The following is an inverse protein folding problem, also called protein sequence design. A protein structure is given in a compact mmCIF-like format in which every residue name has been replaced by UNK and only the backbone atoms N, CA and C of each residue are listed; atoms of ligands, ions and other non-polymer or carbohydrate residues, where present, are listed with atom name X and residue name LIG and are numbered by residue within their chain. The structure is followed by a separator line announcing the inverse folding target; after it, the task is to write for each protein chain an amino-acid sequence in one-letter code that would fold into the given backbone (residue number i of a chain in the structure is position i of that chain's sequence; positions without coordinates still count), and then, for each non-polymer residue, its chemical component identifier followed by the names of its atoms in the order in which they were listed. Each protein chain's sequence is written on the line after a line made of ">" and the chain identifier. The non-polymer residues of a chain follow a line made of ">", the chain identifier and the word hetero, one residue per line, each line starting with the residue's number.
data_IF_685515881087
#
_entry.id   IF_685515881087
#
_cell.length_a   1.000
_cell.length_b   1.000
_cell.length_c   1.000
_cell.angle_alpha   90.00
_cell.angle_beta   90.00
_cell.angle_gamma   90.00
#
_symmetry.space_group_name_H-M   'P 1'
#
loop_
_entity.id
_entity.type
_entity.pdbx_description
1 polymer ?
#
# COMPACT_ATOMS: atom_id res chain seq x y z
N UNK A 1 -8.22 -15.97 6.80
CA UNK A 1 -8.21 -15.21 8.07
C UNK A 1 -6.80 -14.09 7.88
N UNK A 2 -7.76 -13.19 8.71
CA UNK A 2 -6.11 -12.09 8.87
C UNK A 2 -4.97 -12.09 9.70
N UNK A 3 -4.10 -11.79 9.25
CA UNK A 3 -2.70 -12.37 9.81
C UNK A 3 -1.84 -10.70 10.57
N UNK A 4 -2.51 -10.51 11.64
CA UNK A 4 -1.37 -9.40 12.01
C UNK A 4 0.24 -8.97 11.89
N UNK A 5 1.07 -9.87 11.48
CA UNK A 5 2.11 -9.95 10.62
C UNK A 5 1.91 -9.27 9.29
N UNK A 6 0.93 -9.35 8.75
CA UNK A 6 0.85 -9.03 6.96
C UNK A 6 0.24 -7.16 6.94
N UNK A 7 1.01 -6.56 6.56
CA UNK A 7 0.81 -5.39 6.61
C UNK A 7 0.97 -4.92 4.82
N UNK A 8 -0.31 -4.21 5.01
CA UNK A 8 -0.54 -3.92 3.27
C UNK A 8 -0.37 -1.89 2.94
N UNK A 9 0.52 -1.51 2.28
CA UNK A 9 0.48 -0.03 1.93
C UNK A 9 0.35 0.34 1.23
N UNK A 10 -0.63 1.48 1.15
CA UNK A 10 -1.59 2.40 -0.16
C UNK A 10 -0.76 2.78 -1.02
N UNK A 11 -0.52 3.14 -2.15
CA UNK A 11 0.23 3.66 -3.48
C UNK A 11 1.01 4.95 -2.90
N UNK A 12 -0.71 5.65 -2.11
CA UNK A 12 -0.19 7.13 -1.68
C UNK A 12 1.29 7.44 -0.55
N UNK A 13 1.08 6.46 0.17
CA UNK A 13 2.83 6.54 1.27
C UNK A 13 3.95 6.03 0.60
N UNK A 14 3.63 5.67 -0.43
CA UNK A 14 4.82 5.14 -0.81
C UNK A 14 5.75 6.50 -2.40
N UNK A 15 4.17 6.85 -2.63
CA UNK A 15 4.46 8.42 -3.32
C UNK A 15 4.83 9.39 -2.61
N UNK A 16 4.07 9.24 -1.38
CA UNK A 16 4.43 10.51 -0.69
C UNK A 16 5.84 10.59 -0.17
N UNK A 17 6.33 9.50 0.40
CA UNK A 17 7.56 9.23 0.67
C UNK A 17 8.93 9.47 -0.26
N UNK A 18 8.88 9.38 -1.12
CA UNK A 18 9.78 9.92 -2.28
C UNK A 18 9.41 11.35 -3.22
N UNK A 19 8.20 11.85 -2.66
CA UNK A 19 7.90 13.41 -3.23
C UNK A 19 8.96 14.14 -1.76
N UNK A 20 8.93 13.28 -1.03
CA UNK A 20 9.38 14.19 0.39
C UNK A 20 8.67 14.14 1.18
N UNK A 21 7.82 14.06 1.44
CA UNK A 21 6.22 13.87 2.69
C UNK A 21 7.19 13.47 4.00
N UNK A 22 7.64 13.97 4.54
CA UNK A 22 8.17 13.64 6.19
C UNK A 22 7.26 12.37 6.97
N UNK A 23 6.09 12.46 6.77
CA UNK A 23 5.50 11.87 7.57
C UNK A 23 5.28 10.18 6.63
N UNK A 24 5.34 10.43 5.80
CA UNK A 24 5.31 9.37 4.68
C UNK A 24 6.80 8.04 5.00
N UNK A 25 7.73 9.64 5.40
CA UNK A 25 9.26 8.74 4.58
C UNK A 25 9.41 8.15 6.48
N UNK A 26 8.92 8.58 7.53
CA UNK A 26 9.17 8.09 8.46
C UNK A 26 8.03 6.87 8.89
N UNK A 27 7.23 6.79 8.70
CA UNK A 27 6.50 5.73 7.93
C UNK A 27 6.86 4.76 7.72
N UNK A 28 7.31 4.80 6.20
CA UNK A 28 8.18 3.85 6.07
C UNK A 28 9.37 2.97 6.14
N UNK A 29 10.24 3.97 7.12
CA UNK A 29 11.67 3.56 8.44
C UNK A 29 10.94 3.25 9.04
N UNK A 30 9.99 3.20 9.86
CA UNK A 30 9.47 2.58 10.74
C UNK A 30 8.93 0.93 10.18
N UNK A 31 8.50 1.05 9.48
CA UNK A 31 8.13 -0.38 9.00
C UNK A 31 8.88 -1.26 8.37
N UNK A 32 9.79 -0.24 7.68
CA UNK A 32 11.46 -1.45 7.53
C UNK A 32 12.32 -2.15 8.65
N UNK A 33 11.92 -1.15 9.58
CA UNK A 33 12.38 -1.80 10.81
C UNK A 33 11.88 -3.12 11.92
N UNK A 34 10.61 -2.87 11.61
CA UNK A 34 9.92 -4.30 12.52
C UNK A 34 10.55 -5.21 12.17
N UNK A 35 10.75 -6.83 12.94
CA UNK A 35 11.07 -7.91 12.57
C UNK A 35 9.69 -8.49 12.78
N UNK A 36 9.96 -9.52 11.93
CA UNK A 36 8.41 -10.51 11.99
C UNK A 36 7.18 -10.12 10.92
N UNK A 37 7.55 -9.37 10.69
CA UNK A 37 6.48 -8.05 10.01
C UNK A 37 6.54 -8.28 8.68
N UNK A 38 5.35 -8.73 7.50
CA UNK A 38 5.47 -8.80 6.05
C UNK A 38 4.59 -7.66 5.36
N UNK A 39 5.54 -7.11 4.77
CA UNK A 39 5.34 -5.48 3.76
C UNK A 39 4.27 -6.09 2.37
N UNK A 40 3.38 -5.47 2.09
CA UNK A 40 2.19 -5.65 0.59
C UNK A 40 2.39 -4.57 0.02
N UNK A 41 2.30 -4.38 -1.22
CA UNK A 41 2.21 -3.85 -2.43
C UNK A 41 1.57 -4.67 -3.13
N UNK A 42 0.30 -3.56 -4.12
CA UNK A 42 -0.23 -4.36 -4.86
C UNK A 42 0.35 -4.07 -6.22
N UNK A 43 0.91 -5.06 -7.28
CA UNK A 43 1.33 -4.45 -9.40
C UNK A 43 0.31 -3.37 -9.28
N UNK A 44 -0.64 -2.98 -9.17
CA UNK A 44 -1.36 -1.40 -9.08
C UNK A 44 -0.84 -0.08 -9.08
N UNK A 45 -0.27 -0.72 -7.92
CA UNK A 45 0.13 0.41 -6.93
C UNK A 45 1.78 0.90 -7.63
N UNK A 46 2.61 -0.29 -8.06
CA UNK A 46 3.84 -0.09 -8.56
C UNK A 46 3.64 0.76 -10.19
N UNK A 47 2.75 0.47 -10.76
CA UNK A 47 2.06 1.02 -12.24
C UNK A 47 1.81 2.55 -12.31
N UNK A 48 1.05 2.76 -10.63
CA UNK A 48 0.22 4.18 -10.44
C UNK A 48 1.80 4.88 -10.35
N UNK A 49 2.82 4.03 -9.17
CA UNK A 49 3.89 4.58 -8.82
C UNK A 49 5.30 5.11 -10.29
N UNK A 50 4.86 4.61 -10.81
CA UNK A 50 6.00 4.55 -11.88
C UNK A 50 5.30 5.75 -12.96
N UNK A 51 3.68 5.79 -13.07
CA UNK A 51 3.05 6.90 -14.13
C UNK A 51 3.34 7.94 -13.48
N UNK A 52 3.13 8.15 -12.02
CA UNK A 52 3.08 9.38 -11.34
C UNK A 52 4.35 10.57 -11.38
N UNK A 53 5.34 9.19 -11.86
CA UNK A 53 7.06 10.15 -11.64
C UNK A 53 7.52 10.54 -13.27
N UNK A 54 6.99 9.56 -13.95
CA UNK A 54 7.60 9.57 -15.44
C UNK A 54 8.08 11.13 -15.79
N UNK A 55 7.27 11.78 -15.78
CA UNK A 55 7.85 13.50 -16.22
C UNK A 55 8.50 14.38 -15.06
N UNK A 56 9.24 13.68 -13.81
CA UNK A 56 9.60 14.40 -12.86
C UNK A 56 10.76 13.89 -12.81
N UNK A 57 11.48 12.31 -12.43
CA UNK A 57 12.34 11.76 -12.40
C UNK A 57 13.08 10.78 -14.01
N UNK A 58 13.98 10.97 -13.86
CA UNK A 58 14.49 10.20 -14.59
C UNK A 58 14.35 8.35 -14.87
N UNK A 59 14.47 8.41 -16.30
CA UNK A 59 14.05 6.29 -15.72
C UNK A 59 14.89 5.84 -14.84
N UNK A 60 16.16 6.42 -15.24
CA UNK A 60 17.56 5.33 -13.79
C UNK A 60 17.01 5.81 -12.51
N UNK A 61 16.71 6.82 -11.84
CA UNK A 61 15.85 7.06 -11.09
C UNK A 61 14.49 6.15 -10.58
N UNK A 62 13.80 6.31 -11.50
CA UNK A 62 12.48 5.32 -11.35
C UNK A 62 13.05 4.14 -11.20
N UNK A 63 13.87 3.15 -12.00
CA UNK A 63 13.93 1.87 -12.32
C UNK A 63 14.83 1.50 -10.75
N UNK A 64 15.52 2.65 -10.29
CA UNK A 64 16.31 2.48 -8.89
C UNK A 64 15.56 2.18 -7.98
N UNK A 65 14.16 2.94 -8.27
CA UNK A 65 13.43 3.02 -6.73
C UNK A 65 12.57 1.71 -6.99
N UNK A 66 11.71 1.34 -7.95
CA UNK A 66 11.01 0.51 -8.10
C UNK A 66 12.12 -0.91 -7.54
N UNK A 67 13.15 -0.90 -7.93
CA UNK A 67 14.44 -2.22 -7.42
C UNK A 67 13.96 -1.97 -6.18
N UNK A 68 14.20 -0.99 -5.43
CA UNK A 68 14.61 -0.85 -3.81
C UNK A 68 13.24 -1.49 -3.18
N UNK A 69 12.46 -0.88 -3.76
CA UNK A 69 10.93 -1.03 -3.63
C UNK A 69 10.59 -3.05 -3.58
N UNK A 70 11.22 -3.46 -4.57
CA UNK A 70 11.38 -4.77 -4.42
C UNK A 70 11.94 -5.48 -3.42
N UNK A 71 12.56 -4.83 -2.56
CA UNK A 71 13.34 -5.31 -1.77
C UNK A 71 13.11 -5.44 -0.20
N UNK A 72 11.54 -4.33 -0.51
CA UNK A 72 11.17 -4.26 0.83
C UNK A 72 9.86 -4.74 1.07
N UNK A 73 9.23 -4.93 -0.09
CA UNK A 73 8.13 -5.20 -0.90
C UNK A 73 7.54 -6.75 -0.86
N UNK A 74 6.65 -7.63 -0.64
CA UNK A 74 5.82 -8.46 -1.50
C UNK A 74 4.57 -7.61 -2.47
N UNK A 75 5.00 -7.70 -3.95
CA UNK A 75 4.03 -7.61 -5.14
C UNK A 75 3.05 -8.32 -5.34
N UNK A 76 2.12 -7.95 -4.95
CA UNK A 76 1.13 -8.78 -5.20
C UNK A 76 0.44 -8.11 -6.34
N UNK A 77 -0.03 -9.10 -7.63
CA UNK A 77 -0.56 -9.38 -8.91
C UNK A 77 -2.03 -9.10 -8.90
N UNK A 78 -2.65 -7.97 -8.90
CA UNK A 78 -4.08 -7.90 -9.07
C UNK A 78 -4.48 -8.63 -10.34
N UNK A 79 -5.75 -9.35 -10.40
CA UNK A 79 -6.60 -10.29 -11.56
C UNK A 79 -7.39 -9.75 -12.13
N UNK A 80 -7.82 -10.50 -13.42
CA UNK A 80 -9.56 -10.06 -13.70
C UNK A 80 -10.50 -10.34 -12.67
N UNK A 81 -10.05 -11.54 -11.54
CA UNK A 81 -10.83 -11.76 -10.30
C UNK A 81 -11.04 -10.65 -9.46
N UNK A 82 -9.97 -9.86 -9.56
CA UNK A 82 -9.66 -8.90 -8.40
C UNK A 82 -10.50 -7.96 -8.70
N UNK A 83 -10.59 -7.71 -9.95
CA UNK A 83 -11.21 -6.53 -10.55
C UNK A 83 -13.04 -6.72 -10.53
N UNK A 84 -13.31 -8.36 -10.71
CA UNK A 84 -14.46 -8.86 -10.68
C UNK A 84 -15.37 -8.44 -9.38
N UNK A 85 -14.02 -8.91 -8.25
CA UNK A 85 -14.87 -9.17 -6.85
C UNK A 85 -14.81 -7.23 -6.39
N UNK A 86 -14.09 -6.76 -6.83
CA UNK A 86 -14.27 -4.77 -6.56
C UNK A 86 -15.69 -4.52 -7.08
N UNK A 87 -15.93 -4.65 -8.08
CA UNK A 87 -17.49 -4.38 -8.39
C UNK A 87 -18.18 -4.51 -7.66
N UNK A 88 -18.36 -5.84 -6.93
CA UNK A 88 -19.40 -5.96 -5.76
C UNK A 88 -19.61 -5.09 -4.78
N UNK A 89 -18.16 -4.37 -4.46
CA UNK A 89 -18.70 -3.96 -3.15
C UNK A 89 -19.05 -2.13 -3.71
N UNK A 90 -19.87 -1.75 -2.58
CA UNK A 90 -20.51 -0.92 -2.84
C UNK A 90 -19.75 0.65 -2.39
N UNK A 91 -18.82 0.83 -2.35
CA UNK A 91 -18.24 2.09 -1.80
C UNK A 91 -17.92 2.77 -3.45
N UNK A 92 -17.21 4.07 -3.27
CA UNK A 92 -17.61 4.99 -4.41
C UNK A 92 -16.32 5.13 -5.29
N UNK A 93 -15.34 4.42 -4.96
CA UNK A 93 -13.99 4.95 -5.94
C UNK A 93 -13.77 2.94 -6.22
N UNK A 94 -13.49 2.93 -7.46
CA UNK A 94 -12.95 2.08 -7.66
C UNK A 94 -11.79 1.31 -7.49
N UNK A 95 -10.85 1.97 -7.87
CA UNK A 95 -9.64 2.17 -7.69
C UNK A 95 -9.22 1.73 -6.58
N UNK A 96 -9.69 2.24 -5.29
CA UNK A 96 -9.37 2.08 -3.46
C UNK A 96 -10.29 0.36 -3.48
N UNK A 97 -11.42 0.28 -3.84
CA UNK A 97 -12.04 -1.04 -4.40
C UNK A 97 -11.05 -2.18 -4.20
N UNK A 98 -10.26 -2.20 -5.67
CA UNK A 98 -9.04 -3.37 -6.11
C UNK A 98 -8.46 -3.48 -5.09
N UNK A 99 -7.67 -2.16 -4.27
CA UNK A 99 -6.75 -2.34 -3.55
C UNK A 99 -6.80 -2.88 -2.26
N UNK A 100 -8.26 -2.71 -1.86
CA UNK A 100 -8.85 -3.70 -0.91
C UNK A 100 -8.56 -5.03 -0.77
N UNK A 101 -9.54 -5.34 -1.77
CA UNK A 101 -9.86 -6.49 -2.39
C UNK A 101 -8.30 -7.20 -2.49
N UNK A 102 -7.45 -6.82 -3.23
CA UNK A 102 -5.75 -7.41 -3.06
C UNK A 102 -5.32 -7.45 -1.14
N UNK A 103 -5.85 -6.10 -0.53
CA UNK A 103 -5.44 -6.33 0.66
C UNK A 103 -5.86 -7.91 1.76
N UNK A 104 -7.06 -7.85 1.19
CA UNK A 104 -8.13 -9.21 1.49
C UNK A 104 -7.65 -10.86 0.93
N UNK A 105 -6.65 -10.45 -0.03
CA UNK A 105 -6.56 -11.68 -0.99
C UNK A 105 -5.48 -11.87 -0.03
N UNK A 106 -4.66 -11.20 0.16
CA UNK A 106 -3.26 -11.65 1.14
C UNK A 106 -3.62 -11.76 2.68
N UNK A 107 -4.96 -11.67 3.01
CA UNK A 107 -4.80 -11.88 4.77
C UNK A 107 -4.18 -11.08 5.42
N UNK A 108 -3.86 -9.35 4.79
CA UNK A 108 -3.03 -8.38 5.45
C UNK A 108 -4.48 -7.68 7.03
N UNK A 109 -3.82 -7.87 8.08
CA UNK A 109 -4.75 -7.20 8.91
C UNK A 109 -4.67 -6.00 9.17
N UNK A 110 -3.85 -5.08 8.64
CA UNK A 110 -3.15 -3.60 8.56
C UNK A 110 -3.02 -2.67 6.91
N UNK A 111 -3.84 -2.04 6.90
CA UNK A 111 -3.68 -1.08 5.85
C UNK A 111 -3.66 0.34 5.96
N UNK A 112 -2.51 0.55 5.68
CA UNK A 112 -1.51 1.99 5.89
C UNK A 112 -1.96 2.86 4.46
N UNK A 113 -2.72 3.94 4.81
CA UNK A 113 -2.97 4.82 3.82
C UNK A 113 -3.60 6.02 4.39
N UNK A 114 -3.01 7.44 3.53
CA UNK A 114 -3.51 8.72 4.10
C UNK A 114 -5.17 9.21 4.09
N UNK A 115 -5.61 8.13 3.07
CA UNK A 115 -6.65 8.34 3.39
C UNK A 115 -8.01 7.38 3.91
N UNK A 116 -7.81 7.84 5.23
CA UNK A 116 -8.34 6.79 6.47
C UNK A 116 -10.28 7.16 6.08
N UNK A 117 -10.76 8.28 5.43
CA UNK A 117 -12.42 8.54 5.02
C UNK A 117 -12.74 7.70 3.97
N UNK A 118 -11.91 7.25 3.15
CA UNK A 118 -12.14 6.37 1.81
C UNK A 118 -12.06 5.08 2.09
N UNK A 119 -11.48 4.59 3.13
CA UNK A 119 -12.22 3.06 3.43
C UNK A 119 -12.23 2.82 4.83
N UNK A 120 -13.27 3.84 4.81
CA UNK A 120 -13.81 3.61 6.36
C UNK A 120 -14.70 2.75 6.50
N UNK A 121 -15.47 2.32 5.30
CA UNK A 121 -16.61 1.77 5.31
C UNK A 121 -16.35 0.12 4.57
N UNK A 122 -14.72 0.18 4.59
CA UNK A 122 -14.34 -1.11 4.51
C UNK A 122 -14.33 -1.99 5.40
N UNK A 123 -14.08 -3.30 5.00
CA UNK A 123 -14.09 -4.55 6.29
C UNK A 123 -12.84 -4.63 6.78
N UNK A 124 -11.71 -3.58 6.30
CA UNK A 124 -10.53 -3.98 7.05
C UNK A 124 -10.23 -3.95 8.86
N UNK A 125 -9.95 -4.56 9.30
CA UNK A 125 -9.90 -4.57 10.49
C UNK A 125 -9.11 -3.53 11.17
N UNK A 126 -7.64 -2.84 10.63
CA UNK A 126 -7.04 -1.87 11.17
C UNK A 126 -6.48 -0.98 9.95
N UNK A 127 -7.07 -0.01 9.84
CA UNK A 127 -6.43 1.26 9.08
C UNK A 127 -5.64 2.35 9.71
N UNK A 128 -4.57 2.29 8.95
CA UNK A 128 -3.49 3.19 9.66
C UNK A 128 -2.87 4.61 8.86
N UNK A 129 -3.50 5.42 9.36
CA UNK A 129 -2.54 6.90 8.61
C UNK A 129 -1.27 6.92 9.13
N UNK A 130 -0.31 6.89 8.35
CA UNK A 130 0.94 7.31 8.06
C UNK A 130 1.63 7.74 9.60
N UNK A 131 1.09 9.17 9.96
CA UNK A 131 1.05 9.58 11.35
C UNK A 131 0.85 8.88 12.80
N UNK A 132 0.22 7.75 12.60
CA UNK A 132 -0.31 6.67 13.85
C UNK A 132 0.91 6.00 13.27
N UNK A 133 1.58 5.41 12.97
CA UNK A 133 2.47 4.52 12.24
C UNK A 133 2.89 3.19 13.46
N UNK A 134 3.33 3.84 14.75
CA UNK A 134 3.70 2.89 15.90
C UNK A 134 2.42 2.56 16.78
N UNK A 135 1.08 2.60 16.55
CA UNK A 135 0.50 1.77 16.70
C UNK A 135 0.47 0.47 16.25
N UNK A 136 0.99 -0.09 15.25
CA UNK A 136 1.79 -1.16 14.83
C UNK A 136 2.99 -1.90 15.18
N UNK A 137 2.77 -2.44 16.04
CA UNK A 137 3.82 -3.15 16.90
C UNK A 137 4.80 -4.48 16.68
N UNK A 138 5.92 -4.85 17.00
CA UNK A 138 6.39 -5.93 16.75
C UNK A 138 5.51 -7.10 17.64
#
# INVERSE_FOLDING_TARGET
>A
MMDTNRIFVDTNVIVGAWAGKPADQKCLQYLYSLKGKRLYLSSLSVAQFVALFQKKRTQEDIKAQVRYLLTKFNVIAFSEKDVENSLAIQAADLEDNIQYVISQKMGCFHFVTNNIKDYSGYYVLDIVHPKHIRKINQ
#
